data_IF_995499719893
#
_entry.id   IF_995499719893
#
_cell.length_a   1.000
_cell.length_b   1.000
_cell.length_c   1.000
_cell.angle_alpha   90.00
_cell.angle_beta   90.00
_cell.angle_gamma   90.00
#
_symmetry.space_group_name_H-M   'P 1'
#
loop_
_entity.id
_entity.type
_entity.pdbx_description
1 polymer ?
#
# COMPACT_ATOMS: atom_id res chain seq x y z
N UNK A 1 -9.27 31.69 3.63
CA UNK A 1 -9.76 30.39 3.25
C UNK A 1 -9.64 29.73 1.94
N UNK A 2 -8.87 29.52 1.70
CA UNK A 2 -9.44 28.22 0.30
C UNK A 2 -9.31 26.91 0.90
N UNK A 3 -10.42 26.59 -0.25
CA UNK A 3 -10.30 25.19 -0.04
C UNK A 3 -9.89 24.33 -1.03
N UNK A 4 -8.79 23.12 -0.86
CA UNK A 4 -8.29 22.21 -1.44
C UNK A 4 -8.75 20.67 -1.03
N UNK A 5 -8.24 19.50 -2.05
CA UNK A 5 -8.94 18.49 -1.73
C UNK A 5 -7.58 17.69 -1.98
N UNK A 6 -7.84 16.25 -1.25
CA UNK A 6 -7.04 15.24 -1.06
C UNK A 6 -7.67 14.25 -1.36
N UNK A 7 -7.19 13.05 -2.35
CA UNK A 7 -7.81 11.70 -2.58
C UNK A 7 -6.51 10.74 -2.71
N UNK A 8 -6.80 9.67 -2.24
CA UNK A 8 -5.51 8.21 -2.12
C UNK A 8 -6.39 7.12 -2.32
N UNK A 9 -5.84 6.17 -3.38
CA UNK A 9 -5.66 4.91 -3.43
C UNK A 9 -4.71 4.00 -3.87
N UNK A 10 -5.03 3.00 -3.67
CA UNK A 10 -3.73 1.37 -3.59
C UNK A 10 -3.90 1.21 -4.52
N UNK A 11 -4.98 1.02 -5.55
CA UNK A 11 -5.39 0.38 -6.71
C UNK A 11 -6.18 1.11 -8.09
N UNK A 12 -7.19 0.89 -7.35
CA UNK A 12 -8.66 1.06 -8.33
C UNK A 12 -8.61 2.87 -8.25
N UNK A 13 -8.85 3.03 -9.88
CA UNK A 13 -9.71 3.84 -10.07
C UNK A 13 -10.60 4.61 -10.08
N UNK A 14 -11.92 3.62 -10.03
CA UNK A 14 -12.65 4.04 -9.60
C UNK A 14 -12.93 4.27 -8.34
N UNK A 15 -12.77 3.83 -7.29
CA UNK A 15 -12.34 4.52 -5.81
C UNK A 15 -11.66 6.09 -5.93
N UNK A 16 -10.62 6.11 -6.83
CA UNK A 16 -10.60 7.47 -6.68
C UNK A 16 -11.43 8.59 -7.60
N UNK A 17 -11.96 7.77 -8.51
CA UNK A 17 -13.10 9.18 -8.85
C UNK A 17 -14.24 9.55 -7.96
N UNK A 18 -14.71 8.42 -7.24
CA UNK A 18 -15.81 8.73 -6.15
C UNK A 18 -15.21 9.56 -5.13
N UNK A 19 -13.69 9.78 -4.97
CA UNK A 19 -13.09 10.53 -3.86
C UNK A 19 -13.45 11.73 -4.54
N UNK A 20 -12.99 12.11 -5.93
CA UNK A 20 -12.86 13.45 -6.86
C UNK A 20 -14.51 13.86 -6.73
N UNK A 21 -15.29 13.09 -7.39
CA UNK A 21 -16.92 13.46 -7.22
C UNK A 21 -17.18 13.69 -5.61
N UNK A 22 -16.69 13.14 -4.95
CA UNK A 22 -17.24 14.11 -3.05
C UNK A 22 -16.22 15.19 -2.91
N UNK A 23 -15.49 14.98 -3.57
CA UNK A 23 -14.28 16.62 -3.25
C UNK A 23 -14.61 17.66 -4.14
N UNK A 24 -15.30 17.18 -5.32
CA UNK A 24 -15.96 18.67 -6.03
C UNK A 24 -17.28 18.85 -5.49
N UNK A 25 -18.47 18.01 -5.31
CA UNK A 25 -19.58 18.53 -4.42
C UNK A 25 -19.64 19.03 -3.34
N UNK A 26 -18.55 19.59 -2.63
CA UNK A 26 -17.99 19.82 -1.26
C UNK A 26 -17.49 21.17 -1.69
N UNK A 27 -17.55 21.21 -3.55
CA UNK A 27 -17.10 22.83 -3.47
C UNK A 27 -15.62 22.99 -4.09
N UNK A 28 -14.48 21.95 -4.18
CA UNK A 28 -13.31 22.07 -4.18
C UNK A 28 -13.26 22.13 -5.71
N UNK A 29 -12.33 23.15 -6.16
CA UNK A 29 -12.32 23.46 -7.64
C UNK A 29 -11.51 22.19 -7.82
N UNK A 30 -11.23 22.17 -9.59
CA UNK A 30 -10.62 20.78 -9.89
C UNK A 30 -8.87 20.85 -10.05
N UNK A 31 -8.35 21.84 -10.00
CA UNK A 31 -6.92 22.06 -9.91
C UNK A 31 -6.81 22.31 -8.81
N UNK A 32 -7.27 22.41 -7.58
CA UNK A 32 -6.87 22.17 -6.13
C UNK A 32 -7.30 20.68 -5.69
N UNK A 33 -7.25 19.66 -6.37
CA UNK A 33 -7.78 18.38 -6.23
C UNK A 33 -6.24 18.08 -6.53
N UNK A 34 -5.38 16.95 -5.63
CA UNK A 34 -4.45 16.56 -5.57
C UNK A 34 -4.30 15.37 -5.46
N UNK A 35 -3.82 14.31 -6.45
CA UNK A 35 -4.57 12.92 -5.96
C UNK A 35 -2.93 12.18 -6.06
N UNK A 36 -3.07 11.03 -5.13
CA UNK A 36 -1.91 9.86 -5.23
C UNK A 36 -2.38 8.55 -5.34
N UNK A 37 -1.79 7.91 -6.05
CA UNK A 37 -1.70 6.35 -6.11
C UNK A 37 -0.39 5.61 -5.63
N UNK A 38 -0.87 4.77 -4.32
CA UNK A 38 -0.17 3.76 -4.07
C UNK A 38 0.33 2.76 -4.85
N UNK A 39 1.18 2.62 -5.69
CA UNK A 39 1.07 1.58 -6.64
C UNK A 39 2.98 0.81 -6.06
N UNK A 40 2.49 -0.17 -5.53
CA UNK A 40 4.06 -0.70 -4.83
C UNK A 40 4.82 -0.11 -3.45
N UNK A 41 6.01 -0.53 -3.19
CA UNK A 41 7.05 -0.50 -2.72
C UNK A 41 7.50 1.08 -2.20
N UNK A 42 7.90 2.30 -3.85
CA UNK A 42 8.00 3.32 -3.98
C UNK A 42 6.77 4.28 -4.30
N UNK A 43 6.10 4.31 -3.25
CA UNK A 43 4.96 4.95 -3.68
C UNK A 43 5.68 6.94 -3.18
N UNK A 44 6.10 7.12 -4.30
CA UNK A 44 6.16 8.83 -4.19
C UNK A 44 4.89 9.53 -4.03
N UNK A 45 5.30 10.14 -3.47
CA UNK A 45 3.62 11.05 -2.73
C UNK A 45 3.70 12.71 -3.42
N UNK A 46 3.67 12.59 -5.07
CA UNK A 46 3.94 13.54 -5.16
C UNK A 46 2.41 14.73 -5.33
N UNK A 47 1.23 14.29 -5.31
CA UNK A 47 -0.07 14.80 -5.23
C UNK A 47 -0.02 15.70 -3.81
N UNK A 48 0.90 14.75 -2.34
CA UNK A 48 0.95 15.49 -1.00
C UNK A 48 1.58 16.45 -1.05
N UNK A 49 2.95 16.05 -1.94
CA UNK A 49 4.11 16.79 -1.52
C UNK A 49 4.06 18.41 -1.84
N UNK A 50 3.15 18.05 -3.53
CA UNK A 50 2.43 19.42 -4.40
C UNK A 50 1.25 20.08 -3.15
N UNK A 51 0.51 19.60 -2.85
CA UNK A 51 -0.38 20.08 -1.68
C UNK A 51 0.46 20.89 -0.99
N UNK A 52 1.41 20.68 -0.02
CA UNK A 52 1.62 20.86 1.18
C UNK A 52 2.62 22.16 0.77
N UNK A 53 3.15 22.45 -0.06
CA UNK A 53 4.09 23.73 -1.26
C UNK A 53 2.51 24.57 -1.24
N UNK A 54 1.42 24.32 -1.59
CA UNK A 54 0.43 25.19 -2.16
C UNK A 54 -0.58 25.51 -0.90
N UNK A 55 -0.66 25.05 -0.01
CA UNK A 55 -1.29 25.72 1.30
C UNK A 55 -0.92 26.51 2.16
N UNK A 56 -1.59 27.82 2.50
CA UNK A 56 -1.20 28.53 3.33
C UNK A 56 -2.13 28.72 4.39
N UNK A 57 -1.56 29.71 5.56
CA UNK A 57 -2.35 29.60 6.87
C UNK A 57 -3.74 29.74 6.48
N UNK A 58 -4.60 29.54 6.93
CA UNK A 58 -6.36 29.32 7.31
C UNK A 58 -6.67 28.65 6.06
N UNK A 59 -5.83 27.71 5.18
CA UNK A 59 -6.53 26.67 4.45
C UNK A 59 -7.28 25.77 4.97
N UNK A 60 -8.14 25.42 4.37
CA UNK A 60 -8.53 24.17 4.57
C UNK A 60 -8.63 23.12 3.27
N UNK A 61 -8.35 21.61 4.19
CA UNK A 61 -8.14 20.90 3.00
C UNK A 61 -9.41 19.59 3.70
N UNK A 62 -9.92 19.22 2.52
CA UNK A 62 -11.00 18.35 2.50
C UNK A 62 -10.63 17.10 1.70
N UNK A 63 -10.58 15.99 3.18
CA UNK A 63 -10.36 14.40 2.55
C UNK A 63 -11.69 13.63 2.64
N UNK A 64 -11.82 12.55 1.57
CA UNK A 64 -13.24 11.96 2.14
C UNK A 64 -13.15 11.05 3.68
N UNK A 65 -12.23 10.24 3.55
CA UNK A 65 -12.23 9.71 5.24
C UNK A 65 -10.74 9.53 6.06
N UNK A 66 -10.65 9.16 6.75
CA UNK A 66 -9.54 9.46 7.92
C UNK A 66 -8.52 8.69 6.89
N UNK A 67 -8.16 7.27 6.60
CA UNK A 67 -7.86 6.47 5.95
C UNK A 67 -7.11 6.58 4.66
N UNK A 68 -7.42 7.67 3.89
CA UNK A 68 -7.61 8.52 2.89
C UNK A 68 -5.94 9.57 2.59
N UNK A 69 -5.67 10.13 4.33
CA UNK A 69 -4.58 11.36 4.29
C UNK A 69 -3.29 10.53 4.14
N UNK A 70 -3.34 9.67 5.42
CA UNK A 70 -1.87 8.54 5.40
C UNK A 70 -1.64 7.45 5.27
N UNK A 71 -0.95 6.92 4.83
CA UNK A 71 -0.46 5.54 4.68
C UNK A 71 -0.70 4.58 5.74
N UNK A 72 -0.77 4.94 7.10
CA UNK A 72 -1.22 4.55 7.79
C UNK A 72 -1.51 5.65 9.33
N UNK A 73 -2.06 4.71 10.38
CA UNK A 73 -2.16 5.80 11.36
C UNK A 73 -1.11 7.32 11.66
N UNK A 74 -0.10 6.34 12.11
CA UNK A 74 1.11 7.32 12.50
C UNK A 74 1.52 8.21 11.46
N UNK A 75 1.64 7.89 9.87
CA UNK A 75 1.86 8.59 9.30
C UNK A 75 0.45 10.16 9.20
N UNK A 76 -0.51 8.92 9.21
CA UNK A 76 -1.34 10.02 8.89
C UNK A 76 -1.76 11.58 10.35
N UNK A 77 -1.69 10.82 11.71
CA UNK A 77 -1.18 11.77 12.43
C UNK A 77 0.26 12.82 12.36
N UNK A 78 1.27 11.98 12.19
CA UNK A 78 2.55 13.30 11.71
C UNK A 78 1.95 14.23 10.79
N UNK A 79 1.04 13.99 9.48
CA UNK A 79 0.21 14.89 8.45
C UNK A 79 0.08 16.28 9.29
N UNK A 80 -1.34 15.41 9.90
CA UNK A 80 -2.23 16.15 11.11
C UNK A 80 -1.67 17.57 11.22
N UNK A 81 -0.37 16.76 12.37
CA UNK A 81 0.51 18.13 13.17
C UNK A 81 1.14 18.65 11.93
N UNK A 82 2.12 18.40 11.10
CA UNK A 82 2.35 19.10 10.13
C UNK A 82 1.36 20.27 9.63
N UNK A 83 0.45 19.87 9.11
CA UNK A 83 -0.68 21.11 8.26
C UNK A 83 -1.23 21.54 9.59
N UNK A 84 -1.50 21.42 10.91
CA UNK A 84 -2.04 22.42 12.07
C UNK A 84 -0.87 23.13 12.49
N UNK A 85 0.51 22.51 12.36
CA UNK A 85 2.00 23.86 12.64
C UNK A 85 2.12 25.06 11.68
N UNK A 86 0.91 24.61 10.46
CA UNK A 86 1.10 25.37 9.21
C UNK A 86 -0.17 26.69 9.21
N UNK A 87 -1.25 26.54 9.93
CA UNK A 87 -2.92 27.04 10.41
C UNK A 87 -3.33 26.57 9.15
N UNK A 88 -2.91 25.47 8.71
CA UNK A 88 -4.01 24.55 7.87
C UNK A 88 -5.03 23.29 8.31
N UNK A 89 -6.28 23.51 8.34
CA UNK A 89 -7.18 22.72 9.15
C UNK A 89 -7.95 21.60 7.73
N UNK A 90 -7.94 20.65 8.37
CA UNK A 90 -8.20 19.22 7.82
C UNK A 90 -9.75 19.05 7.96
N UNK A 91 -10.68 18.61 6.79
CA UNK A 91 -11.92 18.12 7.42
C UNK A 91 -12.09 16.60 6.85
N UNK A 92 -12.61 15.58 7.07
CA UNK A 92 -12.95 14.41 6.69
C UNK A 92 -14.56 14.24 6.43
N UNK A 93 -14.57 14.07 5.11
CA UNK A 93 -16.20 14.51 4.44
C UNK A 93 -17.04 13.21 4.97
N UNK A 94 -16.53 11.92 5.31
CA UNK A 94 -17.34 11.01 5.89
C UNK A 94 -18.06 10.73 6.88
N UNK A 95 -16.80 10.74 7.99
CA UNK A 95 -16.22 10.85 9.39
C UNK A 95 -16.57 12.04 10.06
N UNK A 96 -17.46 13.29 9.16
CA UNK A 96 -17.71 14.82 10.25
C UNK A 96 -16.69 15.03 11.16
N UNK A 97 -15.74 14.88 10.81
CA UNK A 97 -14.73 15.22 11.82
C UNK A 97 -13.72 16.20 11.12
N UNK A 98 -13.25 17.40 12.12
CA UNK A 98 -12.72 18.88 11.48
C UNK A 98 -11.72 19.06 12.53
N UNK A 99 -10.17 19.24 11.95
CA UNK A 99 -9.72 19.67 13.36
C UNK A 99 -9.16 21.44 13.31
N UNK A 100 -10.43 22.00 12.61
CA UNK A 100 -10.77 23.62 12.91
C UNK A 100 -10.99 23.42 14.08
N UNK A 101 -11.46 22.50 14.96
CA UNK A 101 -11.93 22.47 16.53
C UNK A 101 -10.66 21.67 17.13
N UNK A 102 -11.08 22.32 18.57
CA UNK A 102 -9.85 21.55 19.51
C UNK A 102 -10.28 19.97 19.75
N UNK A 103 -11.64 20.19 19.61
CA UNK A 103 -12.20 18.80 20.29
C UNK A 103 -11.87 18.32 19.11
N UNK A 104 -12.41 18.26 17.80
CA UNK A 104 -11.32 17.65 16.46
C UNK A 104 -10.48 17.13 16.02
N UNK A 105 -9.83 17.84 16.64
CA UNK A 105 -7.95 17.63 17.24
C UNK A 105 -8.09 16.31 17.89
N UNK A 106 -8.73 16.94 19.27
CA UNK A 106 -8.51 15.48 20.46
C UNK A 106 -9.14 14.13 19.94
N UNK A 107 -10.24 14.07 18.93
CA UNK A 107 -11.00 13.29 18.40
C UNK A 107 -9.92 12.20 17.54
N UNK A 108 -9.63 12.98 16.57
CA UNK A 108 -8.05 12.34 15.50
C UNK A 108 -7.41 11.94 16.41
N UNK A 109 -6.57 12.34 17.65
CA UNK A 109 -5.74 11.96 18.60
C UNK A 109 -6.63 11.01 19.09
N UNK A 110 -7.00 10.59 19.81
CA UNK A 110 -7.81 9.58 20.09
C UNK A 110 -8.16 8.24 18.97
N UNK A 111 -8.53 8.16 17.90
CA UNK A 111 -8.83 7.47 16.91
C UNK A 111 -7.87 6.55 16.58
N UNK A 112 -6.67 7.56 16.23
CA UNK A 112 -5.06 7.06 15.77
C UNK A 112 -4.60 5.58 16.64
N UNK A 113 -4.53 5.89 18.25
CA UNK A 113 -4.12 4.80 18.40
C UNK A 113 -4.93 3.50 18.51
N UNK A 114 -6.41 3.56 18.62
CA UNK A 114 -7.54 2.66 18.24
C UNK A 114 -7.20 2.16 16.99
N UNK A 115 -7.39 2.59 15.70
CA UNK A 115 -6.85 2.61 14.77
C UNK A 115 -5.96 1.40 14.30
N UNK A 116 -4.31 2.21 14.94
CA UNK A 116 -3.20 0.95 15.23
C UNK A 116 -3.55 0.17 15.72
N UNK A 117 -4.69 -0.25 17.00
CA UNK A 117 -3.94 -1.57 17.34
C UNK A 117 -5.03 -2.72 16.97
N UNK A 118 -6.41 -1.84 16.08
CA UNK A 118 -6.88 -2.86 15.31
C UNK A 118 -5.99 -3.10 13.99
N UNK A 119 -5.44 -2.11 13.22
CA UNK A 119 -4.22 -3.38 12.51
C UNK A 119 -3.44 -4.55 12.70
N UNK A 120 -2.95 -3.90 14.31
CA UNK A 120 -1.86 -4.93 14.52
C UNK A 120 -2.42 -6.44 14.84
N UNK A 121 -3.70 -6.35 15.56
CA UNK A 121 -4.40 -7.19 15.72
C UNK A 121 -4.94 -8.29 14.72
N UNK A 122 -5.28 -7.51 13.32
CA UNK A 122 -5.69 -7.78 12.12
C UNK A 122 -4.19 -8.53 11.37
N UNK A 123 -3.36 -7.48 11.89
CA UNK A 123 -1.74 -8.49 11.29
C UNK A 123 -1.22 -9.80 12.08
N UNK A 124 -1.49 -9.76 13.27
CA UNK A 124 -1.41 -10.89 14.81
C UNK A 124 -2.22 -12.15 14.18
N UNK A 125 -3.15 -11.71 13.83
CA UNK A 125 -4.18 -12.72 13.46
C UNK A 125 -4.38 -13.29 11.84
N UNK A 126 -3.65 -12.75 11.25
CA UNK A 126 -3.09 -13.15 9.95
C UNK A 126 -1.78 -14.02 10.05
N UNK A 127 -0.87 -13.56 10.64
CA UNK A 127 0.53 -14.15 11.07
C UNK A 127 -0.08 -15.74 11.04
N UNK A 128 -0.84 -15.72 12.48
CA UNK A 128 -0.96 -17.34 13.24
C UNK A 128 -1.42 -17.83 12.26
N UNK A 129 -2.39 -17.29 11.47
CA UNK A 129 -3.18 -18.34 10.21
C UNK A 129 -2.06 -18.40 8.87
N UNK A 130 -1.16 -18.17 8.90
CA UNK A 130 0.03 -18.17 7.96
C UNK A 130 1.01 -19.28 8.73
N UNK A 131 1.09 -19.41 10.14
CA UNK A 131 1.65 -20.34 10.80
C UNK A 131 0.98 -21.51 10.82
N UNK A 132 -0.02 -21.66 11.36
CA UNK A 132 -1.06 -22.75 11.25
C UNK A 132 -1.42 -23.38 9.79
N UNK A 133 -1.44 -22.75 8.71
CA UNK A 133 -1.12 -23.27 7.28
C UNK A 133 -0.28 -24.15 7.08
N UNK A 134 0.98 -23.20 7.70
CA UNK A 134 2.52 -23.87 7.02
C UNK A 134 2.38 -25.36 7.77
N UNK A 135 2.26 -25.03 8.92
CA UNK A 135 2.23 -26.76 10.50
C UNK A 135 0.95 -27.72 9.34
N UNK A 136 0.37 -27.52 8.62
CA UNK A 136 -0.53 -28.28 7.81
C UNK A 136 -0.25 -28.49 6.34
N UNK A 137 1.15 -28.41 6.43
CA UNK A 137 2.15 -28.34 5.21
C UNK A 137 1.59 -27.55 3.79
N UNK A 138 0.88 -26.53 3.96
CA UNK A 138 0.37 -25.33 3.02
C UNK A 138 1.30 -24.43 2.40
N UNK A 139 1.58 -24.72 1.32
CA UNK A 139 3.17 -24.10 1.01
C UNK A 139 1.76 -22.44 -0.04
N UNK A 140 3.33 -21.48 0.83
CA UNK A 140 2.51 -19.92 0.01
C UNK A 140 3.11 -19.46 -1.25
N UNK A 141 2.95 -19.00 -1.99
CA UNK A 141 3.98 -18.45 -2.71
C UNK A 141 3.55 -18.84 -4.32
N UNK A 142 4.16 -18.62 -5.25
CA UNK A 142 3.99 -19.32 -6.53
C UNK A 142 4.15 -20.64 -6.86
N UNK A 143 2.90 -21.77 -7.16
CA UNK A 143 3.70 -22.51 -7.11
C UNK A 143 4.93 -22.88 -7.96
N UNK A 144 5.67 -23.77 -7.74
CA UNK A 144 6.68 -24.48 -8.52
C UNK A 144 6.00 -25.24 -9.73
N UNK A 145 6.47 -24.56 -11.04
CA UNK A 145 6.29 -25.26 -12.55
C UNK A 145 7.08 -26.44 -12.89
N UNK A 146 8.59 -26.17 -12.25
CA UNK A 146 9.60 -26.79 -12.45
C UNK A 146 9.98 -27.87 -12.09
N UNK A 147 9.60 -29.14 -12.24
CA UNK A 147 9.86 -30.58 -11.98
C UNK A 147 11.55 -30.94 -11.64
N UNK A 148 11.52 -30.53 -10.88
CA UNK A 148 13.05 -30.36 -10.25
C UNK A 148 13.50 -31.87 -10.59
N UNK A 149 12.84 -33.06 -10.07
CA UNK A 149 13.57 -34.10 -10.08
C UNK A 149 13.36 -34.50 -11.64
N UNK A 150 12.88 -34.52 -12.05
CA UNK A 150 13.01 -34.74 -13.90
C UNK A 150 13.68 -34.20 -14.35
N UNK A 151 14.11 -32.92 -14.20
CA UNK A 151 15.70 -32.26 -14.77
C UNK A 151 17.17 -33.32 -13.90
N UNK A 152 17.13 -33.01 -12.11
CA UNK A 152 18.03 -34.10 -11.80
C UNK A 152 18.14 -35.29 -12.70
N UNK A 153 17.03 -36.36 -13.23
CA UNK A 153 17.78 -37.53 -13.82
C UNK A 153 18.05 -37.65 -14.90
N UNK A 154 17.31 -36.79 -15.53
CA UNK A 154 17.92 -36.47 -17.13
C UNK A 154 19.60 -36.18 -17.13
N UNK A 155 19.69 -35.31 -16.04
CA UNK A 155 21.42 -34.80 -15.77
C UNK A 155 21.98 -36.32 -15.24
N UNK A 156 21.17 -36.91 -14.86
CA UNK A 156 22.58 -38.16 -14.26
C UNK A 156 22.27 -39.25 -15.29
N UNK A 157 21.35 -39.15 -16.32
CA UNK A 157 21.32 -40.50 -17.33
C UNK A 157 22.61 -39.91 -18.09
N UNK A 158 23.35 -38.74 -17.91
CA UNK A 158 24.44 -38.15 -19.13
C UNK A 158 23.98 -36.98 -19.75
N UNK A 159 22.78 -36.31 -19.91
CA UNK A 159 22.41 -35.55 -20.82
C UNK A 159 22.65 -34.14 -20.41
N UNK A 160 23.67 -33.48 -21.29
CA UNK A 160 24.06 -32.06 -21.14
C UNK A 160 22.56 -31.09 -21.20
N UNK A 161 22.85 -29.76 -20.33
CA UNK A 161 22.19 -28.51 -19.68
C UNK A 161 21.28 -28.17 -20.99
N UNK A 162 22.48 -27.72 -22.09
CA UNK A 162 21.41 -27.60 -23.14
C UNK A 162 20.17 -28.58 -23.67
N UNK A 163 20.62 -29.61 -23.91
CA UNK A 163 19.74 -30.84 -24.41
C UNK A 163 18.23 -30.84 -23.02
N UNK A 164 18.25 -30.94 -21.79
CA UNK A 164 17.63 -30.96 -20.35
C UNK A 164 16.48 -29.27 -21.21
N UNK A 165 17.53 -28.28 -21.24
CA UNK A 165 16.56 -27.06 -21.61
C UNK A 165 15.65 -27.19 -22.78
N UNK A 166 16.16 -28.10 -23.81
CA UNK A 166 15.47 -28.01 -25.26
C UNK A 166 14.28 -28.84 -24.38
N UNK A 167 14.24 -29.70 -23.84
CA UNK A 167 13.70 -31.36 -23.69
C UNK A 167 12.07 -30.57 -22.42
N UNK A 168 13.19 -29.98 -22.13
CA UNK A 168 11.78 -29.61 -20.59
C UNK A 168 11.15 -27.93 -20.88
N UNK A 169 11.84 -27.38 -22.27
CA UNK A 169 11.43 -25.96 -22.37
C UNK A 169 11.69 -25.09 -21.32
N UNK A 170 12.66 -25.31 -20.70
CA UNK A 170 13.32 -24.27 -19.15
C UNK A 170 14.45 -23.31 -20.01
N UNK A 171 14.79 -22.36 -19.45
CA UNK A 171 16.08 -21.70 -20.05
C UNK A 171 17.37 -22.33 -19.72
N UNK A 172 18.41 -22.59 -20.62
CA UNK A 172 19.31 -23.24 -19.55
C UNK A 172 19.81 -22.22 -18.97
N UNK A 173 19.83 -21.45 -18.11
CA UNK A 173 20.27 -20.89 -17.25
C UNK A 173 19.67 -20.99 -16.15
N UNK A 174 18.51 -21.57 -15.70
CA UNK A 174 17.75 -21.75 -14.66
C UNK A 174 17.70 -23.57 -14.64
N UNK A 175 18.05 -24.25 -15.80
CA UNK A 175 18.74 -25.53 -15.50
C UNK A 175 20.02 -25.85 -14.49
N UNK A 176 20.75 -24.64 -15.23
CA UNK A 176 22.37 -24.91 -14.63
C UNK A 176 22.58 -24.59 -12.70
N UNK A 177 21.21 -23.27 -12.31
CA UNK A 177 21.08 -23.23 -11.15
C UNK A 177 20.44 -23.81 -10.58
N UNK A 178 19.56 -25.11 -11.10
CA UNK A 178 18.94 -25.87 -10.27
C UNK A 178 19.77 -27.11 -10.05
N UNK A 179 21.02 -27.56 -11.09
CA UNK A 179 21.97 -28.61 -10.97
C UNK A 179 23.04 -28.06 -9.62
N UNK A 180 23.53 -26.60 -9.43
CA UNK A 180 24.36 -26.28 -8.86
C UNK A 180 23.47 -26.09 -7.42
N UNK A 181 22.03 -26.14 -7.50
CA UNK A 181 21.01 -26.31 -6.26
C UNK A 181 21.53 -27.79 -5.58
N UNK A 182 21.22 -28.67 -6.29
CA UNK A 182 21.24 -30.03 -6.34
C UNK A 182 22.82 -30.79 -5.57
N UNK A 183 23.67 -30.03 -6.48
CA UNK A 183 24.91 -30.34 -6.03
C UNK A 183 25.36 -30.35 -4.79
N UNK A 184 24.60 -28.87 -3.51
CA UNK A 184 24.80 -28.45 -2.69
C UNK A 184 23.94 -29.09 -1.44
N UNK A 185 22.78 -29.78 -1.65
CA UNK A 185 22.26 -30.57 -0.96
C UNK A 185 22.91 -32.27 -0.32
#
# INVERSE_FOLDING_TARGET
MRLFGYARVSTSQQSLDIQINALKEARVKTHRIFTDKATGSHCEREGLKTLLLKVEDSDLILVKKLDRLGRNTADMIQLIKEFDAMGVSIRFLDDGISTESAMGKMVVTILAPVAQAERHRILERTNEGRIEAKLKGINFGRKRTIDRDKIISLYQSGEGATEIARKTGIRRSTVYKLLQEAAKS
#
